data_IF_775317240105
#
_entry.id   IF_775317240105
#
_cell.length_a   1.000
_cell.length_b   1.000
_cell.length_c   1.000
_cell.angle_alpha   90.00
_cell.angle_beta   90.00
_cell.angle_gamma   90.00
#
_symmetry.space_group_name_H-M   'P 1'
#
loop_
_entity.id
_entity.type
_entity.pdbx_description
1 polymer ?
#
# COMPACT_ATOMS: atom_id res chain seq x y z
N UNK A 1 -73.38 20.07 -31.03
CA UNK A 1 -72.37 20.36 -31.96
C UNK A 1 -70.66 20.02 -31.13
N UNK A 2 -70.23 18.36 -31.35
CA UNK A 2 -69.04 18.29 -30.27
C UNK A 2 -67.77 18.41 -30.68
N UNK A 3 -67.12 18.88 -29.95
CA UNK A 3 -65.63 19.72 -30.09
C UNK A 3 -64.90 18.70 -30.17
N UNK A 4 -64.32 18.19 -31.02
CA UNK A 4 -63.19 17.57 -30.82
C UNK A 4 -62.13 17.93 -29.96
N UNK A 5 -61.31 17.42 -29.03
CA UNK A 5 -59.72 17.87 -28.63
C UNK A 5 -59.10 16.68 -29.16
N UNK A 6 -58.12 17.36 -30.00
CA UNK A 6 -57.00 16.38 -30.45
C UNK A 6 -55.76 16.74 -29.62
N UNK A 7 -55.34 15.94 -28.99
CA UNK A 7 -53.72 16.33 -27.75
C UNK A 7 -52.88 15.40 -28.61
N UNK A 8 -51.88 16.68 -29.45
CA UNK A 8 -50.70 16.27 -30.03
C UNK A 8 -49.55 15.92 -28.87
N UNK A 9 -48.59 15.43 -28.61
CA UNK A 9 -47.69 15.00 -28.13
C UNK A 9 -46.54 15.59 -28.75
N UNK A 10 -45.67 16.35 -28.68
CA UNK A 10 -45.01 17.35 -28.66
C UNK A 10 -43.09 16.82 -28.25
N UNK A 11 -42.62 15.77 -29.29
CA UNK A 11 -41.29 15.50 -28.54
C UNK A 11 -40.73 14.25 -28.66
N UNK A 12 -41.36 13.68 -29.73
CA UNK A 12 -40.46 12.68 -30.33
C UNK A 12 -39.98 12.84 -31.13
N UNK A 13 -38.85 13.10 -31.57
CA UNK A 13 -37.90 13.48 -32.18
C UNK A 13 -37.26 11.65 -32.27
N UNK A 14 -36.87 11.14 -32.85
CA UNK A 14 -36.34 10.01 -33.00
C UNK A 14 -34.33 10.41 -33.97
N UNK A 15 -33.77 10.12 -32.88
CA UNK A 15 -32.13 10.97 -33.49
C UNK A 15 -31.60 10.29 -34.99
N UNK A 16 -32.40 10.89 -35.69
CA UNK A 16 -31.61 10.65 -36.84
C UNK A 16 -30.61 9.97 -37.25
N UNK A 17 -29.79 8.70 -37.43
CA UNK A 17 -28.34 8.59 -37.39
C UNK A 17 -28.23 8.50 -38.82
N UNK A 18 -27.22 9.25 -38.84
CA UNK A 18 -26.85 10.51 -39.91
C UNK A 18 -25.64 9.09 -40.09
N UNK A 19 -25.82 8.19 -41.21
CA UNK A 19 -24.04 7.56 -41.67
C UNK A 19 -23.22 8.49 -41.51
N UNK A 20 -22.18 8.46 -41.46
CA UNK A 20 -20.89 9.25 -41.79
C UNK A 20 -20.18 8.64 -42.78
N UNK A 21 -20.16 9.28 -43.92
CA UNK A 21 -19.61 9.08 -45.05
C UNK A 21 -18.18 8.85 -44.72
N UNK A 22 -17.40 8.05 -44.64
CA UNK A 22 -15.87 7.53 -44.48
C UNK A 22 -15.16 7.88 -45.39
N UNK A 23 -15.07 9.61 -45.22
CA UNK A 23 -13.81 10.02 -45.67
C UNK A 23 -12.54 9.72 -45.43
N UNK A 24 -11.68 9.73 -46.15
CA UNK A 24 -10.30 8.99 -45.91
C UNK A 24 -9.69 9.99 -44.64
N UNK A 25 -8.92 9.35 -44.38
CA UNK A 25 -8.62 10.19 -43.12
C UNK A 25 -7.38 10.47 -43.75
N UNK A 26 -7.09 11.96 -43.78
CA UNK A 26 -5.62 12.73 -44.43
C UNK A 26 -4.92 12.32 -43.19
N UNK A 27 -3.39 11.98 -43.11
CA UNK A 27 -2.85 11.50 -42.28
C UNK A 27 -2.27 12.68 -41.23
N UNK A 28 -3.25 13.30 -40.62
CA UNK A 28 -2.75 14.17 -39.73
C UNK A 28 -1.92 13.38 -38.02
N UNK A 29 -0.80 13.78 -37.97
CA UNK A 29 0.37 13.69 -36.91
C UNK A 29 1.03 12.38 -36.84
N UNK A 30 1.95 12.16 -36.04
CA UNK A 30 2.38 10.70 -35.67
C UNK A 30 1.74 10.67 -34.12
N UNK A 31 0.88 9.20 -34.19
CA UNK A 31 0.13 8.83 -33.21
C UNK A 31 1.07 8.45 -32.32
N UNK A 32 2.69 8.08 -32.24
CA UNK A 32 4.09 7.86 -31.57
C UNK A 32 4.20 8.40 -30.43
N UNK A 33 3.93 9.36 -30.25
CA UNK A 33 4.56 10.18 -29.00
C UNK A 33 3.84 10.55 -28.41
N UNK A 34 2.27 9.86 -27.88
CA UNK A 34 1.62 10.05 -26.84
C UNK A 34 1.81 8.89 -25.68
N UNK A 35 3.27 8.56 -24.89
CA UNK A 35 3.37 7.52 -24.25
C UNK A 35 2.09 7.71 -23.78
N UNK A 36 1.18 6.74 -23.55
CA UNK A 36 0.45 6.46 -22.71
C UNK A 36 0.79 6.20 -21.52
N UNK A 37 0.34 7.55 -20.23
CA UNK A 37 0.77 7.55 -19.22
C UNK A 37 0.63 6.02 -18.63
N UNK A 38 1.29 4.88 -18.50
CA UNK A 38 1.21 3.81 -18.50
C UNK A 38 0.69 3.76 -17.26
N UNK A 39 -0.92 3.40 -17.19
CA UNK A 39 -2.30 3.98 -16.06
C UNK A 39 -1.81 3.66 -14.81
N UNK A 40 -0.80 4.38 -14.01
CA UNK A 40 -1.38 4.36 -12.61
C UNK A 40 -2.57 4.71 -11.98
N UNK A 41 -3.23 3.19 -12.31
CA UNK A 41 -4.59 2.97 -12.27
C UNK A 41 -4.44 3.12 -10.21
N UNK A 42 -4.49 3.91 -9.44
CA UNK A 42 -5.17 4.02 -8.12
C UNK A 42 -6.13 2.74 -7.87
N UNK A 43 -5.59 1.05 -7.89
CA UNK A 43 -6.85 0.20 -8.12
C UNK A 43 -7.27 0.81 -6.48
N UNK A 44 -8.34 1.09 -5.94
CA UNK A 44 -9.21 0.46 -4.34
C UNK A 44 -8.82 -0.51 -4.31
N UNK A 45 -8.36 -0.31 -3.03
CA UNK A 45 -8.26 -1.77 -2.33
C UNK A 45 -9.50 -2.39 -1.44
N UNK A 46 -9.77 -3.93 -2.16
CA UNK A 46 -11.23 -4.66 -2.29
C UNK A 46 -11.22 -4.79 -0.60
N UNK A 47 -10.36 -4.36 0.13
CA UNK A 47 -10.82 -4.70 1.56
C UNK A 47 -9.35 -3.53 2.26
N UNK A 48 -9.86 -2.48 3.26
CA UNK A 48 -8.87 -1.30 3.67
C UNK A 48 -8.59 -1.89 4.67
N UNK A 49 -9.20 -3.06 5.38
CA UNK A 49 -8.76 -3.34 6.67
C UNK A 49 -6.98 -4.36 6.30
N UNK A 50 -6.96 -4.75 5.12
CA UNK A 50 -5.94 -5.45 4.35
C UNK A 50 -4.71 -4.63 4.53
N UNK A 51 -3.57 -5.40 4.74
CA UNK A 51 -2.67 -4.61 4.39
C UNK A 51 -2.42 -4.47 2.89
N UNK A 52 -1.67 -3.38 1.79
CA UNK A 52 -1.55 -3.18 0.52
C UNK A 52 -0.48 -4.46 0.23
N UNK A 53 -0.63 -5.21 -0.34
CA UNK A 53 0.14 -6.34 -1.19
C UNK A 53 1.54 -5.47 -1.83
N UNK A 54 2.43 -5.68 -1.29
CA UNK A 54 3.87 -5.85 -2.05
C UNK A 54 3.83 -6.16 -3.63
N UNK A 55 4.50 -5.46 -4.53
CA UNK A 55 4.55 -5.35 -5.91
C UNK A 55 5.33 -6.84 -5.90
N UNK A 56 5.30 -7.64 -6.92
CA UNK A 56 6.91 -8.55 -7.19
C UNK A 56 7.87 -7.91 -7.34
N UNK A 57 9.04 -8.17 -6.29
CA UNK A 57 10.17 -7.42 -6.49
C UNK A 57 10.41 -6.24 -5.35
N UNK A 58 9.46 -5.67 -4.90
CA UNK A 58 9.40 -4.95 -4.40
C UNK A 58 10.28 -4.82 -2.98
N UNK A 59 10.95 -4.64 -2.31
CA UNK A 59 11.69 -5.22 -0.94
C UNK A 59 10.77 -4.52 -0.29
N UNK A 60 10.80 -4.98 0.94
CA UNK A 60 9.96 -4.19 2.13
C UNK A 60 10.74 -2.73 2.11
N UNK A 61 10.41 -2.09 2.01
CA UNK A 61 10.92 -0.31 2.51
C UNK A 61 11.11 -0.13 4.00
N UNK A 62 12.05 0.57 4.10
CA UNK A 62 12.32 0.67 5.72
C UNK A 62 11.45 1.62 6.26
N UNK A 63 10.29 2.01 5.54
CA UNK A 63 9.49 3.38 6.26
C UNK A 63 8.46 2.98 5.55
N UNK A 64 7.74 1.94 6.25
CA UNK A 64 6.40 1.62 6.47
C UNK A 64 5.38 1.84 8.00
N UNK A 65 4.55 2.65 7.98
CA UNK A 65 3.56 3.07 8.81
C UNK A 65 2.41 1.89 8.46
N UNK A 66 2.43 1.00 9.88
CA UNK A 66 2.58 -0.57 10.39
C UNK A 66 0.99 -0.40 10.67
N UNK A 67 -0.05 -0.48 10.01
CA UNK A 67 -1.17 -0.70 10.80
C UNK A 67 -1.28 -1.33 12.15
N UNK A 68 -2.29 -1.40 13.31
CA UNK A 68 -1.92 -1.98 14.70
C UNK A 68 -2.07 -2.95 14.35
N UNK A 69 -2.75 -3.72 13.96
CA UNK A 69 -2.25 -5.50 13.73
C UNK A 69 -0.81 -6.13 13.02
N UNK A 70 -0.31 -4.92 12.16
CA UNK A 70 0.82 -4.82 11.64
C UNK A 70 1.80 -4.92 12.66
N UNK A 71 1.80 -4.18 13.50
CA UNK A 71 2.74 -3.44 14.84
C UNK A 71 2.20 -4.62 16.30
N UNK A 72 1.15 -5.35 16.06
CA UNK A 72 1.34 -6.08 16.89
C UNK A 72 1.90 -7.30 15.98
N UNK A 73 1.90 -7.93 14.91
CA UNK A 73 2.76 -9.14 14.62
C UNK A 73 4.11 -8.81 14.42
N UNK A 74 4.34 -7.48 14.21
CA UNK A 74 6.07 -7.18 14.17
C UNK A 74 6.23 -7.28 15.33
N UNK A 75 5.75 -6.81 16.61
CA UNK A 75 5.97 -7.07 18.09
C UNK A 75 6.47 -8.68 18.63
N UNK A 76 5.38 -9.84 17.93
CA UNK A 76 4.89 -11.06 18.26
C UNK A 76 6.51 -11.65 17.74
N UNK A 77 6.64 -11.35 15.94
CA UNK A 77 7.92 -11.28 15.30
C UNK A 77 9.32 -11.30 16.21
N UNK A 78 9.46 -10.18 16.80
CA UNK A 78 10.37 -9.62 17.62
C UNK A 78 10.95 -10.43 18.33
N UNK A 79 9.79 -10.75 19.24
CA UNK A 79 9.83 -11.15 20.45
C UNK A 79 10.48 -12.77 20.24
N UNK A 80 9.49 -13.50 19.32
CA UNK A 80 10.17 -14.99 18.72
C UNK A 80 11.57 -15.04 18.36
N UNK A 81 11.87 -13.51 17.54
CA UNK A 81 13.52 -13.43 16.58
C UNK A 81 14.32 -13.68 18.25
N UNK A 82 14.37 -12.68 19.21
CA UNK A 82 15.26 -12.20 19.87
C UNK A 82 15.07 -13.53 21.14
N UNK A 83 14.06 -14.25 21.49
CA UNK A 83 13.81 -15.52 22.34
C UNK A 83 14.85 -16.64 21.73
N UNK A 84 14.77 -16.78 20.29
CA UNK A 84 15.86 -17.91 19.28
C UNK A 84 17.12 -17.32 19.55
N UNK A 85 18.08 -16.24 20.07
CA UNK A 85 19.23 -15.88 20.34
C UNK A 85 19.74 -16.55 21.88
N UNK A 86 21.01 -16.67 21.38
CA UNK A 86 22.26 -17.00 22.58
C UNK A 86 21.69 -15.84 23.58
N UNK A 87 22.35 -16.05 24.97
CA UNK A 87 22.13 -14.78 25.97
C UNK A 87 23.44 -14.17 25.59
N UNK A 88 24.76 -14.94 25.25
CA UNK A 88 26.11 -14.03 24.84
C UNK A 88 25.96 -12.69 24.07
N UNK A 89 24.97 -13.79 23.16
CA UNK A 89 24.73 -12.13 21.75
C UNK A 89 23.69 -11.69 22.29
N UNK A 90 22.82 -11.79 22.95
CA UNK A 90 22.22 -10.59 23.35
C UNK A 90 22.83 -9.80 24.53
N UNK A 91 23.94 -10.06 25.07
CA UNK A 91 24.58 -9.66 26.23
C UNK A 91 25.82 -8.47 25.10
N UNK A 92 26.19 -9.24 24.01
CA UNK A 92 27.16 -8.55 23.24
C UNK A 92 26.40 -7.31 22.38
N UNK A 93 25.89 -7.04 21.72
CA UNK A 93 24.56 -6.71 21.17
C UNK A 93 24.38 -5.37 22.20
N UNK A 94 23.76 -5.99 23.26
CA UNK A 94 22.92 -4.60 23.94
C UNK A 94 24.75 -3.86 24.58
N UNK A 95 25.72 -4.32 25.00
CA UNK A 95 26.22 -3.92 25.47
C UNK A 95 27.32 -3.09 24.28
N UNK A 96 27.52 -3.85 22.80
CA UNK A 96 27.96 -2.86 22.10
C UNK A 96 26.92 -1.89 21.28
N UNK A 97 26.24 -1.56 22.02
CA UNK A 97 24.88 -0.70 21.38
C UNK A 97 24.90 0.58 22.90
N UNK A 98 25.29 0.68 23.91
CA UNK A 98 25.62 1.03 25.01
C UNK A 98 23.82 0.91 25.50
N UNK A 99 23.74 0.17 25.51
CA UNK A 99 22.21 0.49 25.93
C UNK A 99 22.01 -0.23 27.53
N UNK A 100 22.90 -0.83 28.23
CA UNK A 100 23.16 -1.29 29.41
C UNK A 100 24.25 -0.45 30.12
N UNK A 101 23.92 0.10 31.31
CA UNK A 101 25.03 0.82 32.21
C UNK A 101 25.62 -0.01 33.13
N UNK A 102 25.50 -1.27 33.54
CA UNK A 102 25.54 -2.27 34.58
C UNK A 102 25.74 -3.75 33.80
N UNK A 103 27.33 -3.55 33.70
CA UNK A 103 28.04 -5.14 32.93
C UNK A 103 27.33 -6.37 33.46
N UNK A 104 26.91 -6.49 34.85
CA UNK A 104 26.21 -7.79 35.38
C UNK A 104 24.55 -7.67 35.34
N UNK A 105 24.11 -6.97 34.26
CA UNK A 105 22.30 -7.20 34.24
C UNK A 105 22.45 -8.74 33.53
N UNK A 106 21.35 -8.90 34.25
CA UNK A 106 20.31 -10.54 34.26
C UNK A 106 20.34 -10.62 32.62
N UNK A 107 20.41 -11.69 31.75
CA UNK A 107 20.21 -11.63 30.67
C UNK A 107 18.67 -11.64 30.24
N UNK A 108 17.64 -11.84 31.66
CA UNK A 108 16.06 -11.88 31.05
C UNK A 108 15.78 -10.08 30.55
N UNK A 109 16.58 -9.22 31.54
CA UNK A 109 15.91 -7.64 31.02
C UNK A 109 17.02 -7.54 29.79
N UNK A 110 18.21 -8.12 29.85
CA UNK A 110 18.95 -7.68 28.48
C UNK A 110 18.09 -7.62 27.10
N UNK A 111 17.25 -9.20 27.15
CA UNK A 111 16.48 -9.49 26.32
C UNK A 111 15.68 -8.42 26.14
N UNK A 112 14.38 -7.95 27.25
CA UNK A 112 13.73 -6.91 27.66
C UNK A 112 13.85 -5.43 26.68
N UNK A 113 15.10 -4.79 27.50
CA UNK A 113 15.74 -3.93 26.78
C UNK A 113 16.27 -3.96 25.26
N UNK A 114 16.61 -5.12 24.30
CA UNK A 114 17.14 -5.29 23.19
C UNK A 114 15.61 -4.96 22.40
N UNK A 115 14.57 -6.07 22.62
CA UNK A 115 13.36 -5.99 22.05
C UNK A 115 12.73 -4.64 22.39
N UNK A 116 12.68 -4.02 23.39
CA UNK A 116 12.19 -2.34 23.16
C UNK A 116 13.05 -1.47 22.25
N UNK A 117 14.15 -1.54 22.59
CA UNK A 117 15.32 -0.70 21.67
C UNK A 117 14.95 -0.55 20.06
N UNK A 118 14.96 -2.44 19.64
CA UNK A 118 14.85 -2.57 18.29
C UNK A 118 13.24 -2.44 18.02
N UNK A 119 11.96 -2.40 18.52
CA UNK A 119 10.75 -1.78 18.80
C UNK A 119 10.73 -0.29 18.46
N UNK A 120 11.48 0.28 19.39
CA UNK A 120 11.69 1.95 18.98
C UNK A 120 12.62 2.14 17.49
N UNK A 121 13.17 1.21 17.20
CA UNK A 121 14.24 1.27 15.89
C UNK A 121 15.55 2.12 16.29
N UNK A 122 15.77 1.93 17.76
CA UNK A 122 17.40 2.41 17.94
C UNK A 122 18.39 1.09 17.70
N UNK A 123 18.01 0.16 17.59
CA UNK A 123 18.89 -1.01 17.04
C UNK A 123 18.01 -1.59 16.01
N UNK A 124 18.81 -2.19 15.04
CA UNK A 124 18.71 -3.25 14.05
C UNK A 124 19.59 -5.08 14.56
N UNK A 125 19.04 -5.95 14.41
CA UNK A 125 19.00 -6.84 14.86
C UNK A 125 18.84 -7.94 13.32
#
# INVERSE_FOLDING_TARGET
>A
MDKKIIIQKLGSEKPEVHQSKKGKTLKTFPRGIIKKSSKFTLKGTSDPAKSPPLKKGMKKHTLRMLTEKGAKRHRKTLKRRISRMSDSKVQDVVRGKGLVLNPRTPPEISREILRNAVSAGFVSV
#
